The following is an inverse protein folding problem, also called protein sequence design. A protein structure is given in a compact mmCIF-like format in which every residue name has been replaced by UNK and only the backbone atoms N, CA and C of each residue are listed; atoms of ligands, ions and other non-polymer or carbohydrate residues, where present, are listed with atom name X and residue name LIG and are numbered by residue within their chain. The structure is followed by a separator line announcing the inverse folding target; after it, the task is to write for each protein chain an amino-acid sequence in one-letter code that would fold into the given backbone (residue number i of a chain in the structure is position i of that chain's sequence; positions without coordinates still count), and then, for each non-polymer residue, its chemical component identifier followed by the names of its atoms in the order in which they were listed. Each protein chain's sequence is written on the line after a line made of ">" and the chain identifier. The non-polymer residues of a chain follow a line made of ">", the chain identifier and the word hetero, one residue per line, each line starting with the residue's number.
data_IF_930007144187
#
_entry.id   IF_930007144187
#
_cell.length_a   1.000
_cell.length_b   1.000
_cell.length_c   1.000
_cell.angle_alpha   90.00
_cell.angle_beta   90.00
_cell.angle_gamma   90.00
#
_symmetry.space_group_name_H-M   'P 1'
#
loop_
_entity.id
_entity.type
_entity.pdbx_description
1 polymer ?
#
# COMPACT_ATOMS: atom_id res chain seq x y z
N UNK A 1 -33.12 2.35 3.89
CA UNK A 1 -31.46 1.71 4.34
C UNK A 1 -30.66 3.03 3.82
N UNK A 2 -29.73 3.32 4.55
CA UNK A 2 -28.50 4.31 4.53
C UNK A 2 -27.96 3.54 3.64
N UNK A 3 -27.55 3.98 2.41
CA UNK A 3 -26.60 3.35 2.02
C UNK A 3 -24.82 3.35 2.26
N UNK A 4 -24.26 2.18 2.48
CA UNK A 4 -22.93 2.11 3.46
C UNK A 4 -21.63 1.67 2.58
N UNK A 5 -20.56 2.15 2.68
CA UNK A 5 -19.40 1.52 1.96
C UNK A 5 -18.43 1.33 3.08
N UNK A 6 -18.12 -0.27 3.53
CA UNK A 6 -17.17 -0.30 4.39
C UNK A 6 -16.25 -1.09 3.53
N UNK A 7 -15.06 -0.26 3.95
CA UNK A 7 -13.65 -0.76 3.20
C UNK A 7 -12.97 -1.75 4.05
N UNK A 8 -11.90 -3.05 3.63
CA UNK A 8 -11.75 -3.79 3.93
C UNK A 8 -10.70 -3.91 4.14
N UNK A 9 -9.95 -3.93 2.69
CA UNK A 9 -8.53 -3.67 2.18
C UNK A 9 -8.91 -2.80 1.13
N UNK A 10 -7.73 -1.86 0.56
CA UNK A 10 -6.45 -1.51 2.14
C UNK A 10 -6.96 -1.05 3.35
N UNK A 11 -6.22 -1.53 4.46
CA UNK A 11 -6.17 -0.52 5.67
C UNK A 11 -5.40 0.55 5.51
N UNK A 12 -5.93 1.37 6.43
CA UNK A 12 -4.71 2.60 6.54
C UNK A 12 -3.43 2.66 6.90
N UNK A 13 -2.62 2.62 5.84
CA UNK A 13 -0.76 2.59 5.62
C UNK A 13 -0.47 0.80 5.23
N UNK A 14 -1.97 0.30 4.53
CA UNK A 14 -1.47 -1.03 4.01
C UNK A 14 -0.36 -0.17 2.76
N UNK A 15 0.78 -1.61 2.16
CA UNK A 15 1.74 -1.26 1.39
C UNK A 15 0.99 -1.68 0.20
N UNK A 16 0.88 -1.08 -0.77
CA UNK A 16 0.25 -1.26 -2.05
C UNK A 16 1.16 -1.01 -3.40
N UNK A 17 1.00 -1.84 -4.54
CA UNK A 17 1.83 -1.36 -5.61
C UNK A 17 1.18 -0.67 -6.77
N UNK A 18 1.37 -0.56 -7.95
CA UNK A 18 0.38 -0.03 -9.12
C UNK A 18 -0.76 -0.70 -9.43
N UNK A 19 -0.64 -2.26 -8.84
CA UNK A 19 -2.00 -3.09 -8.74
C UNK A 19 -2.56 -2.97 -7.08
N UNK A 20 -3.51 -2.02 -6.88
CA UNK A 20 -4.15 -1.97 -5.50
C UNK A 20 -5.13 -2.57 -5.92
N UNK A 21 -5.51 -3.82 -4.78
CA UNK A 21 -6.75 -4.52 -4.43
C UNK A 21 -7.53 -3.72 -3.69
N UNK A 22 -9.23 -4.01 -3.94
CA UNK A 22 -9.80 -3.27 -2.75
C UNK A 22 -10.93 -4.45 -2.99
N UNK A 23 -11.17 -4.60 -1.44
CA UNK A 23 -12.18 -5.03 -1.24
C UNK A 23 -13.02 -4.72 0.18
N UNK A 24 -14.28 -4.98 0.18
CA UNK A 24 -15.29 -4.67 1.42
C UNK A 24 -16.65 -4.77 1.16
N UNK A 25 -17.65 -4.29 2.21
CA UNK A 25 -18.96 -4.52 2.10
C UNK A 25 -19.89 -3.58 1.54
N UNK A 26 -20.43 -3.06 0.97
CA UNK A 26 -21.85 -2.17 0.73
C UNK A 26 -23.20 -2.41 0.73
N UNK A 27 -24.07 -1.43 1.09
CA UNK A 27 -25.47 -1.82 1.20
C UNK A 27 -26.17 -0.96 -0.11
N UNK A 28 -26.98 -1.11 -0.31
CA UNK A 28 -27.71 -0.45 -1.74
C UNK A 28 -26.71 0.12 -2.79
N UNK A 29 -25.39 -0.79 -3.04
CA UNK A 29 -24.39 -0.48 -4.03
C UNK A 29 -25.25 -0.85 -5.26
N UNK A 30 -24.58 -0.29 -6.31
CA UNK A 30 -25.04 0.27 -7.93
C UNK A 30 -24.72 -0.92 -8.66
N UNK A 31 -23.07 -1.69 -8.22
CA UNK A 31 -21.78 -2.68 -8.62
C UNK A 31 -21.03 -1.95 -9.59
N UNK A 32 -20.76 -0.59 -9.46
CA UNK A 32 -19.67 -0.07 -9.53
C UNK A 32 -18.98 1.25 -8.79
N UNK A 33 -17.67 0.94 -8.76
CA UNK A 33 -16.83 2.04 -7.50
C UNK A 33 -16.01 3.01 -8.40
N UNK A 34 -15.83 4.16 -7.83
CA UNK A 34 -15.14 4.91 -8.67
C UNK A 34 -14.17 4.57 -7.45
N UNK A 35 -12.44 4.96 -8.43
CA UNK A 35 -11.37 4.57 -7.36
C UNK A 35 -10.24 5.89 -7.73
N UNK A 36 -9.75 7.00 -6.43
CA UNK A 36 -8.99 7.69 -7.11
C UNK A 36 -8.07 8.03 -5.66
N UNK A 37 -6.95 7.82 -6.61
CA UNK A 37 -5.73 7.54 -5.84
C UNK A 37 -4.72 9.13 -6.00
N UNK A 38 -4.60 9.93 -5.10
CA UNK A 38 -3.55 10.99 -5.20
C UNK A 38 -2.50 11.31 -4.36
N UNK A 39 -1.45 11.57 -4.44
CA UNK A 39 -0.53 11.99 -3.52
C UNK A 39 -0.76 13.51 -3.01
N UNK A 40 -1.49 14.30 -3.30
CA UNK A 40 -1.90 15.73 -3.62
C UNK A 40 -0.98 16.24 -4.34
N UNK A 41 -0.34 16.32 -5.38
CA UNK A 41 0.73 16.81 -6.63
C UNK A 41 -0.03 16.27 -7.79
N UNK A 42 0.04 14.65 -7.95
CA UNK A 42 -0.37 14.47 -9.06
C UNK A 42 -1.90 13.09 -8.47
N UNK A 43 -2.85 12.75 -9.38
CA UNK A 43 -3.82 12.01 -9.40
C UNK A 43 -4.49 11.03 -10.52
N UNK A 44 -4.44 9.89 -10.29
CA UNK A 44 -5.40 8.52 -11.37
C UNK A 44 -6.63 8.81 -10.51
N UNK A 45 -7.34 8.21 -11.41
CA UNK A 45 -8.56 7.96 -11.17
C UNK A 45 -9.35 6.92 -12.16
N UNK A 46 -9.99 5.47 -11.81
CA UNK A 46 -11.06 4.54 -12.87
C UNK A 46 -11.82 4.65 -11.95
N UNK A 47 -12.31 3.43 -12.61
CA UNK A 47 -13.84 3.05 -12.01
C UNK A 47 -13.75 0.87 -12.52
N UNK A 48 -14.07 0.69 -11.51
CA UNK A 48 -14.48 -0.59 -11.61
C UNK A 48 -15.15 -1.56 -11.14
N UNK A 49 -16.09 -2.41 -12.05
CA UNK A 49 -17.35 -3.20 -11.60
C UNK A 49 -17.07 -4.05 -10.63
N UNK A 50 -17.64 -3.92 -9.49
CA UNK A 50 -17.30 -4.97 -8.36
C UNK A 50 -18.69 -5.77 -7.95
N UNK A 51 -19.29 -5.85 -8.51
CA UNK A 51 -20.87 -6.76 -8.31
C UNK A 51 -21.67 -6.31 -8.84
N UNK A 52 -23.23 -6.88 -8.40
CA UNK A 52 -24.67 -6.19 -8.88
C UNK A 52 -25.45 -6.37 -7.59
N UNK A 53 -26.42 -5.33 -8.29
CA UNK A 53 -27.51 -5.30 -7.44
C UNK A 53 -28.08 -6.85 -6.47
N UNK A 54 -27.72 -6.25 -4.65
CA UNK A 54 -28.15 -7.20 -4.05
C UNK A 54 -26.54 -7.77 -3.37
N UNK A 55 -25.30 -7.88 -3.49
CA UNK A 55 -24.49 -8.59 -3.31
C UNK A 55 -23.82 -7.40 -2.32
N UNK A 56 -23.78 -7.87 -1.01
CA UNK A 56 -23.25 -7.56 -0.36
C UNK A 56 -21.41 -7.17 0.05
N UNK A 57 -20.84 -8.24 -0.51
CA UNK A 57 -19.39 -7.99 -0.39
C UNK A 57 -18.96 -7.71 -1.88
N UNK A 58 -17.92 -7.01 -2.01
CA UNK A 58 -17.34 -6.64 -3.31
C UNK A 58 -15.63 -6.93 -3.27
N UNK A 59 -15.41 -7.37 -4.48
CA UNK A 59 -14.06 -7.04 -4.85
C UNK A 59 -13.21 -6.43 -5.80
N UNK A 60 -12.26 -5.56 -6.45
CA UNK A 60 -12.37 -4.80 -7.41
C UNK A 60 -10.70 -4.64 -7.48
N UNK A 61 -9.85 -3.60 -8.35
CA UNK A 61 -8.68 -3.32 -8.27
C UNK A 61 -8.58 -2.05 -8.77
N UNK A 62 -7.39 -1.16 -8.79
CA UNK A 62 -7.27 -0.04 -9.98
C UNK A 62 -5.49 -0.47 -10.10
N UNK A 63 -5.60 -0.58 -11.81
CA UNK A 63 -3.99 -0.72 -11.98
C UNK A 63 -3.31 0.83 -12.31
N UNK A 64 -2.41 1.41 -11.47
CA UNK A 64 -1.83 2.53 -11.89
C UNK A 64 -0.85 2.21 -13.36
N UNK A 65 -1.05 3.19 -14.07
CA UNK A 65 0.10 3.18 -15.10
C UNK A 65 1.46 3.98 -14.16
N UNK A 66 2.34 3.09 -15.19
CA UNK A 66 4.08 3.70 -14.67
C UNK A 66 3.66 4.79 -14.92
N UNK A 67 3.75 5.50 -16.06
CA UNK A 67 3.63 7.12 -16.51
C UNK A 67 2.78 7.78 -15.28
N UNK A 68 2.50 7.38 -14.52
CA UNK A 68 2.42 7.95 -13.45
C UNK A 68 3.29 8.82 -12.26
N UNK A 69 3.16 10.31 -11.93
CA UNK A 69 4.54 10.65 -11.34
C UNK A 69 3.99 10.98 -9.98
N UNK A 70 3.77 10.24 -9.13
CA UNK A 70 3.53 10.50 -7.61
C UNK A 70 5.26 10.70 -7.58
N UNK A 71 4.96 11.86 -6.61
CA UNK A 71 6.14 11.93 -5.50
C UNK A 71 6.66 11.66 -4.25
N UNK A 72 5.24 11.77 -3.80
CA UNK A 72 5.32 10.99 -1.95
C UNK A 72 5.07 9.42 -2.60
N UNK A 73 5.22 8.81 -1.22
CA UNK A 73 5.22 7.18 -1.14
C UNK A 73 3.84 7.29 -0.02
N UNK A 74 3.16 8.40 0.40
CA UNK A 74 1.81 8.21 0.49
C UNK A 74 1.02 8.30 -0.20
N UNK A 75 -0.31 7.69 -0.63
CA UNK A 75 -1.37 8.30 -1.01
C UNK A 75 -2.55 8.10 -0.11
N UNK A 76 -3.73 8.58 -0.88
CA UNK A 76 -4.86 8.52 -0.41
C UNK A 76 -5.82 8.16 -1.68
N UNK A 77 -6.22 7.14 -1.17
CA UNK A 77 -6.97 6.47 -2.09
C UNK A 77 -8.64 6.63 -1.40
N UNK A 78 -8.84 7.30 -2.54
CA UNK A 78 -10.38 7.43 -2.42
C UNK A 78 -11.35 6.48 -3.43
N UNK A 79 -12.35 6.27 -2.41
CA UNK A 79 -13.28 5.07 -2.79
C UNK A 79 -14.82 5.66 -2.72
N UNK A 80 -15.57 5.88 -3.30
CA UNK A 80 -16.55 6.56 -3.93
C UNK A 80 -17.59 5.34 -4.81
N UNK A 81 -18.65 4.92 -3.61
CA UNK A 81 -19.92 4.46 -4.58
C UNK A 81 -20.60 5.42 -5.50
N UNK A 82 -20.85 4.78 -7.13
CA UNK A 82 -21.15 5.60 -8.02
C UNK A 82 -22.83 5.13 -7.99
N UNK A 83 -23.06 5.65 -7.20
CA UNK A 83 -25.28 5.58 -6.97
C UNK A 83 -25.35 7.17 -8.17
N UNK A 84 -26.17 6.65 -9.07
CA UNK A 84 -26.66 7.68 -10.47
C UNK A 84 -27.15 8.65 -9.69
N UNK A 85 -26.94 9.13 -8.73
CA UNK A 85 -27.40 10.38 -7.78
C UNK A 85 -26.06 10.79 -6.73
N UNK A 86 -25.26 12.26 -7.20
CA UNK A 86 -24.73 12.48 -6.68
C UNK A 86 -24.10 12.72 -5.20
N UNK A 87 -23.51 12.70 -4.12
CA UNK A 87 -23.11 12.01 -3.00
C UNK A 87 -23.59 10.34 -2.57
N UNK A 88 -22.88 9.83 -3.64
CA UNK A 88 -22.90 8.19 -2.69
C UNK A 88 -22.02 8.48 -1.37
N UNK A 89 -21.92 7.40 -0.49
CA UNK A 89 -20.75 7.29 0.37
C UNK A 89 -19.50 6.73 -0.25
N UNK A 90 -18.01 7.68 0.48
CA UNK A 90 -16.98 7.77 -0.15
C UNK A 90 -16.32 7.73 1.55
N UNK A 91 -15.16 6.49 0.84
CA UNK A 91 -14.42 6.42 1.76
C UNK A 91 -12.65 6.64 1.29
N UNK A 92 -11.74 7.44 2.46
CA UNK A 92 -10.53 7.79 1.88
C UNK A 92 -9.78 7.14 2.54
N UNK A 93 -8.85 5.99 2.31
CA UNK A 93 -7.74 5.24 2.84
C UNK A 93 -6.22 5.80 2.73
N UNK A 94 -5.55 6.28 3.58
CA UNK A 94 -4.48 6.70 3.06
C UNK A 94 -3.41 5.27 3.21
N UNK A 95 -2.56 4.83 1.97
CA UNK A 95 -2.21 3.78 1.32
C UNK A 95 -0.53 4.43 1.29
N UNK A 96 0.28 3.60 1.60
CA UNK A 96 1.92 3.54 1.42
C UNK A 96 2.16 2.63 -0.56
N UNK A 97 2.06 3.77 -1.22
CA UNK A 97 2.35 3.17 -2.45
C UNK A 97 3.26 2.89 -2.67
N UNK A 98 4.30 1.92 -3.40
CA UNK A 98 5.45 1.45 -3.80
C UNK A 98 5.57 0.05 -3.14
N UNK A 99 5.86 -1.10 -3.88
CA UNK A 99 7.12 -2.05 -3.20
C UNK A 99 8.59 -1.22 -2.66
N UNK A 100 8.62 0.08 -3.49
CA UNK A 100 9.42 0.72 -3.58
C UNK A 100 9.60 1.71 -1.89
N UNK A 101 9.47 1.09 -0.67
CA UNK A 101 10.28 1.72 0.30
C UNK A 101 11.19 2.90 0.24
N UNK A 102 11.87 2.35 -0.83
CA UNK A 102 13.19 3.52 -1.34
C UNK A 102 13.33 3.22 -2.86
N UNK A 103 13.19 4.40 -3.83
CA UNK A 103 13.98 4.61 -5.18
C UNK A 103 14.98 3.21 -5.14
N UNK A 104 14.56 2.64 -6.45
CA UNK A 104 15.01 1.27 -6.98
C UNK A 104 14.72 0.32 -6.30
N UNK A 105 14.07 -0.03 -5.29
CA UNK A 105 13.52 -1.08 -4.83
C UNK A 105 12.56 -1.56 -5.68
N UNK A 106 11.62 -2.88 -5.88
CA UNK A 106 10.63 -3.53 -6.47
C UNK A 106 9.71 -4.34 -5.15
N UNK A 107 10.24 -4.15 -3.89
CA UNK A 107 9.65 -4.99 -2.82
C UNK A 107 10.71 -4.74 -1.44
N UNK A 108 9.84 -5.39 -0.85
CA UNK A 108 10.44 -5.68 0.49
C UNK A 108 10.09 -7.12 1.42
N UNK A 109 10.90 -7.43 1.87
CA UNK A 109 10.48 -8.74 2.81
C UNK A 109 10.68 -8.79 4.39
N UNK A 110 9.93 -8.82 4.77
CA UNK A 110 10.37 -9.10 6.26
C UNK A 110 11.37 -10.13 6.74
N UNK A 111 12.03 -9.70 7.55
CA UNK A 111 13.38 -10.67 8.64
C UNK A 111 13.33 -9.97 9.79
N UNK A 112 13.19 -11.25 10.70
CA UNK A 112 13.26 -11.26 11.83
C UNK A 112 14.69 -11.31 12.02
N UNK A 113 15.24 -10.37 13.16
CA UNK A 113 16.75 -9.98 13.74
C UNK A 113 17.01 -11.41 14.37
N UNK A 114 17.83 -11.83 14.64
CA UNK A 114 19.15 -13.14 14.99
C UNK A 114 19.90 -12.74 16.12
N UNK A 115 20.02 -13.40 17.24
CA UNK A 115 21.19 -13.07 17.87
C UNK A 115 22.68 -13.01 17.14
N UNK A 116 23.29 -11.80 17.16
CA UNK A 116 24.70 -11.58 16.61
C UNK A 116 24.57 -10.72 15.13
N UNK A 117 23.32 -11.19 14.53
CA UNK A 117 23.31 -9.79 13.37
C UNK A 117 23.80 -8.41 13.68
N UNK A 118 23.85 -8.13 11.94
CA UNK A 118 24.39 -6.46 12.32
C UNK A 118 23.42 -6.15 10.88
N UNK A 119 23.27 -4.92 10.05
CA UNK A 119 22.51 -4.55 9.44
C UNK A 119 23.77 -4.30 8.36
N UNK A 120 24.67 -4.39 8.85
CA UNK A 120 25.66 -4.88 7.64
C UNK A 120 25.64 -6.51 7.12
N UNK A 121 25.53 -7.61 8.41
CA UNK A 121 25.50 -8.98 7.66
C UNK A 121 24.38 -9.50 7.07
N UNK A 122 23.39 -8.57 7.54
CA UNK A 122 21.87 -8.73 7.04
C UNK A 122 21.94 -8.45 5.24
N UNK A 123 22.42 -6.84 5.37
CA UNK A 123 22.85 -6.73 3.76
C UNK A 123 23.58 -7.13 2.96
N UNK A 124 24.75 -8.23 3.88
CA UNK A 124 25.58 -8.52 3.04
C UNK A 124 25.33 -10.14 2.29
N UNK A 125 24.02 -10.88 3.17
CA UNK A 125 23.06 -12.22 2.89
C UNK A 125 22.35 -11.63 1.96
N UNK A 126 21.37 -10.87 2.26
CA UNK A 126 20.33 -10.57 1.37
C UNK A 126 20.53 -9.91 -0.05
N UNK A 127 21.54 -9.07 -0.52
CA UNK A 127 22.12 -8.08 -1.29
C UNK A 127 23.25 -8.84 -1.95
N UNK A 128 24.16 -9.99 -1.24
CA UNK A 128 25.14 -9.91 -1.99
C UNK A 128 26.43 -8.72 -1.64
N UNK A 129 26.33 -7.34 -0.32
CA UNK A 129 26.84 -6.20 -0.83
C UNK A 129 26.63 -6.38 1.02
N UNK A 130 27.47 -5.08 1.49
CA UNK A 130 27.70 -4.47 2.81
C UNK A 130 27.26 -3.34 2.73
N UNK A 131 26.08 -3.12 1.91
CA UNK A 131 25.64 -1.99 2.09
C UNK A 131 24.02 -1.94 2.58
N UNK A 132 23.83 -1.34 4.05
CA UNK A 132 22.84 -1.65 4.95
C UNK A 132 22.01 -0.57 4.84
N UNK A 133 22.29 0.77 4.24
CA UNK A 133 21.92 1.96 4.02
C UNK A 133 20.04 1.58 3.51
N UNK A 134 20.09 1.01 2.68
CA UNK A 134 18.35 0.81 2.00
C UNK A 134 17.76 0.16 3.13
N UNK A 135 18.04 -1.25 4.28
CA UNK A 135 17.63 -1.33 5.26
C UNK A 135 17.62 -0.35 6.21
N UNK A 136 18.37 0.19 6.41
CA UNK A 136 18.53 1.53 7.57
C UNK A 136 16.93 2.79 7.40
N UNK A 137 17.03 3.07 5.76
CA UNK A 137 16.07 3.70 5.39
C UNK A 137 14.79 3.39 5.72
N UNK A 138 14.58 2.15 5.14
CA UNK A 138 12.91 1.36 4.83
C UNK A 138 12.45 1.52 6.61
N UNK A 139 12.98 1.23 7.46
CA UNK A 139 12.78 0.93 8.86
C UNK A 139 13.08 2.67 10.17
N UNK A 140 13.19 3.73 9.33
CA UNK A 140 13.00 5.12 10.44
C UNK A 140 12.28 4.88 10.90
N UNK A 141 11.05 4.22 10.95
CA UNK A 141 10.07 4.74 11.89
C UNK A 141 10.10 3.29 13.44
N UNK A 142 11.12 2.43 13.08
CA UNK A 142 11.43 1.96 14.49
C UNK A 142 13.01 1.90 14.50
N UNK A 143 14.20 2.07 14.23
CA UNK A 143 15.40 2.30 14.11
C UNK A 143 15.68 3.74 13.81
N UNK A 144 16.23 4.14 15.31
CA UNK A 144 16.70 5.29 15.19
C UNK A 144 18.40 5.54 15.12
N UNK A 145 19.01 4.36 15.30
CA UNK A 145 20.39 4.07 15.34
C UNK A 145 20.80 2.98 14.34
N UNK A 146 21.33 2.69 13.30
CA UNK A 146 21.50 1.56 12.46
C UNK A 146 22.26 0.49 13.33
N UNK A 147 23.06 1.16 14.02
CA UNK A 147 23.73 -0.06 14.93
C UNK A 147 23.47 -0.69 16.02
N UNK A 148 21.84 0.03 16.71
CA UNK A 148 21.17 -0.78 17.58
C UNK A 148 19.70 -1.93 17.01
N UNK A 149 19.66 -2.88 17.12
CA UNK A 149 19.07 -3.53 16.59
C UNK A 149 18.92 -4.53 17.46
N UNK A 150 17.86 -5.47 17.86
CA UNK A 150 17.38 -6.69 18.78
C UNK A 150 17.18 -7.88 18.41
N UNK A 151 17.19 -8.86 18.59
CA UNK A 151 16.64 -10.30 18.32
C UNK A 151 15.57 -10.31 18.57
N UNK A 152 14.39 -10.69 17.73
CA UNK A 152 13.36 -10.61 17.63
C UNK A 152 12.66 -9.55 16.59
N UNK A 153 13.08 -8.40 15.99
CA UNK A 153 12.59 -7.14 15.49
C UNK A 153 12.45 -7.40 14.37
N UNK A 154 11.05 -7.18 14.21
CA UNK A 154 11.20 -7.37 12.53
C UNK A 154 11.15 -6.00 11.85
N UNK A 155 12.15 -6.31 10.57
CA UNK A 155 12.68 -5.41 9.95
C UNK A 155 11.87 -5.50 8.32
N UNK A 156 12.07 -4.26 7.89
CA UNK A 156 11.72 -4.25 6.51
C UNK A 156 13.19 -4.09 5.65
N UNK A 157 13.20 -5.06 4.81
CA UNK A 157 14.55 -5.17 3.94
C UNK A 157 13.95 -5.30 2.61
N UNK A 158 14.42 -3.88 1.68
CA UNK A 158 13.56 -3.81 0.33
C UNK A 158 14.76 -4.55 -0.62
N UNK A 159 14.26 -5.20 -1.57
CA UNK A 159 14.50 -5.86 -2.62
C UNK A 159 14.06 -5.26 -4.06
N UNK A 160 14.70 -5.53 -5.24
CA UNK A 160 14.45 -5.37 -6.82
C UNK A 160 13.82 -6.29 -7.28
N UNK A 161 13.79 -7.35 -6.89
CA UNK A 161 13.15 -8.65 -7.00
C UNK A 161 12.08 -9.34 -7.16
N UNK A 162 10.92 -8.52 -6.24
CA UNK A 162 9.45 -8.69 -5.83
C UNK A 162 8.42 -7.97 -6.97
#
# INVERSE_FOLDING_TARGET
>A
MTATLDIQQPQPFDLVDNKILIAGNATAFEGALTIRVSDGHDEYASFTQVGALGLRQFQGFIDIPETNSFQLSRLFLTLSDDTGNENGPSVVVPVLFGPKILPGYGGWRPYTVQSGDTLTKIAQAEYGNSNFQPIFEANQDILTNPNLIFPGQMLRVPRDDI
#
